data_IF_412185099806
#
_entry.id   IF_412185099806
#
_cell.length_a   1.000
_cell.length_b   1.000
_cell.length_c   1.000
_cell.angle_alpha   90.00
_cell.angle_beta   90.00
_cell.angle_gamma   90.00
#
_symmetry.space_group_name_H-M   'P 1'
#
loop_
_entity.id
_entity.type
_entity.pdbx_description
1 polymer ?
#
# COMPACT_ATOMS: atom_id res chain seq x y z
N UNK A 1 -7.68 6.17 12.24
CA UNK A 1 -7.56 7.21 10.80
C UNK A 1 -7.13 6.52 9.79
N UNK A 2 -5.97 5.98 9.28
CA UNK A 2 -5.67 5.30 7.91
C UNK A 2 -6.85 4.31 7.57
N UNK A 3 -7.54 3.11 8.66
CA UNK A 3 -8.36 2.43 7.92
C UNK A 3 -9.47 3.01 7.60
N UNK A 4 -10.11 4.17 8.77
CA UNK A 4 -11.04 4.70 8.89
C UNK A 4 -11.60 5.27 7.34
N UNK A 5 -10.44 5.83 6.84
CA UNK A 5 -10.01 6.59 5.85
C UNK A 5 -9.99 5.64 4.58
N UNK A 6 -9.83 4.61 4.28
CA UNK A 6 -10.00 3.39 3.93
C UNK A 6 -11.19 2.77 3.25
N UNK A 7 -11.88 2.42 4.51
CA UNK A 7 -13.40 2.05 4.68
C UNK A 7 -13.66 2.90 4.03
N UNK A 8 -14.11 4.37 4.59
CA UNK A 8 -15.13 5.48 3.57
C UNK A 8 -14.36 5.37 2.14
N UNK A 9 -13.29 5.41 1.77
CA UNK A 9 -13.07 5.80 0.72
C UNK A 9 -13.99 4.52 -0.16
N UNK A 10 -13.47 3.05 0.51
CA UNK A 10 -14.30 2.23 -0.49
C UNK A 10 -15.52 1.56 -0.74
N UNK A 11 -15.76 2.56 0.73
CA UNK A 11 -17.90 2.37 0.27
C UNK A 11 -17.86 4.09 -0.87
N UNK A 12 -17.37 4.63 -0.60
CA UNK A 12 -18.17 5.76 -1.65
C UNK A 12 -17.54 5.68 -3.21
N UNK A 13 -16.50 4.87 -2.96
CA UNK A 13 -15.77 4.73 -4.74
C UNK A 13 -16.37 2.84 -4.83
N UNK A 14 -17.08 1.64 -4.52
CA UNK A 14 -17.91 0.91 -5.00
C UNK A 14 -18.03 0.67 -5.59
N UNK A 15 -18.61 1.48 -6.68
CA UNK A 15 -18.94 1.37 -8.59
C UNK A 15 -17.96 1.63 -8.98
N UNK A 16 -16.47 2.07 -8.53
CA UNK A 16 -15.37 1.82 -9.53
C UNK A 16 -14.76 0.35 -9.73
N UNK A 17 -13.80 0.83 -10.78
CA UNK A 17 -13.12 -0.02 -11.21
C UNK A 17 -12.11 -0.43 -10.19
N UNK A 18 -11.82 -1.62 -9.72
CA UNK A 18 -11.04 -2.48 -8.89
C UNK A 18 -9.92 -2.16 -9.01
N UNK A 19 -9.16 -1.90 -10.41
CA UNK A 19 -7.57 -1.14 -10.12
C UNK A 19 -8.16 0.51 -9.81
N UNK A 20 -8.78 1.21 -9.84
CA UNK A 20 -9.03 2.49 -9.61
C UNK A 20 -9.20 2.66 -8.12
N UNK A 21 -9.99 1.52 -7.56
CA UNK A 21 -9.96 1.73 -6.13
C UNK A 21 -9.06 1.01 -5.26
N UNK A 22 -7.98 0.28 -5.65
CA UNK A 22 -6.65 0.06 -5.69
C UNK A 22 -5.48 0.89 -5.72
N UNK A 23 -5.87 1.84 -6.69
CA UNK A 23 -4.77 3.16 -6.86
C UNK A 23 -5.60 4.05 -5.50
N UNK A 24 -6.68 4.22 -5.30
CA UNK A 24 -7.01 5.32 -4.33
C UNK A 24 -6.34 5.09 -3.05
N UNK A 25 -6.65 3.55 -2.93
CA UNK A 25 -6.48 2.95 -1.42
C UNK A 25 -4.24 3.44 -0.98
N UNK A 26 -3.76 3.03 -2.53
CA UNK A 26 -2.38 3.18 -2.28
C UNK A 26 -2.43 4.91 -2.61
N UNK A 27 -2.60 5.72 -3.04
CA UNK A 27 -2.69 7.14 -2.70
C UNK A 27 -3.16 7.48 -0.87
N UNK A 28 -4.08 7.17 -0.32
CA UNK A 28 -4.70 7.12 1.14
C UNK A 28 -3.54 6.46 1.79
N UNK A 29 -2.28 5.57 1.69
CA UNK A 29 -1.37 5.01 2.60
C UNK A 29 -0.53 5.51 2.27
N UNK A 30 0.10 6.22 0.74
CA UNK A 30 1.12 6.63 0.54
C UNK A 30 1.40 8.68 1.33
N UNK A 31 -0.23 9.12 1.31
CA UNK A 31 -0.23 10.13 2.20
C UNK A 31 -0.07 10.16 3.79
N UNK A 32 -0.97 8.94 4.45
CA UNK A 32 -0.56 8.35 5.79
C UNK A 32 0.51 8.38 6.16
N UNK A 33 1.61 7.86 4.96
CA UNK A 33 3.28 7.92 5.40
C UNK A 33 4.14 9.35 5.66
N UNK A 34 3.55 9.95 4.27
CA UNK A 34 4.32 11.21 4.64
C UNK A 34 3.72 12.30 5.71
N UNK A 35 2.07 12.32 5.93
CA UNK A 35 2.41 13.14 7.15
C UNK A 35 2.78 12.65 8.67
N UNK A 36 2.97 11.33 9.09
CA UNK A 36 3.65 10.01 10.03
C UNK A 36 5.42 11.02 10.14
N UNK A 37 6.06 11.08 8.70
CA UNK A 37 7.45 11.13 8.80
C UNK A 37 7.24 12.57 8.88
N UNK A 38 6.33 13.42 8.53
CA UNK A 38 6.56 14.77 8.82
C UNK A 38 6.05 15.32 10.82
N UNK A 39 5.60 14.45 11.25
CA UNK A 39 5.30 14.31 12.77
C UNK A 39 6.49 13.74 13.64
N UNK A 40 7.40 12.74 12.68
CA UNK A 40 8.49 12.28 13.45
C UNK A 40 9.94 12.95 13.22
N UNK A 41 9.91 13.99 12.36
CA UNK A 41 10.88 14.75 11.99
C UNK A 41 11.26 15.45 13.45
N UNK A 42 10.91 15.26 14.57
CA UNK A 42 11.13 15.89 15.34
C UNK A 42 11.66 14.83 17.06
N UNK A 43 11.34 13.34 16.84
CA UNK A 43 11.77 12.43 17.63
C UNK A 43 12.92 11.30 17.46
N UNK A 44 14.11 11.44 17.74
CA UNK A 44 15.08 10.57 17.37
C UNK A 44 14.55 9.47 18.14
N UNK A 45 13.77 8.02 17.30
CA UNK A 45 13.66 7.06 17.24
C UNK A 45 14.72 5.95 17.94
N UNK A 46 14.95 5.37 18.71
CA UNK A 46 15.70 4.15 19.23
C UNK A 46 15.14 3.38 18.75
N UNK A 47 16.30 2.35 18.00
CA UNK A 47 16.15 1.37 17.17
C UNK A 47 15.59 0.03 17.99
N UNK A 48 14.50 -1.36 17.72
CA UNK A 48 14.16 -2.03 18.24
C UNK A 48 14.22 -3.62 16.94
N UNK A 49 15.10 -4.68 17.16
CA UNK A 49 15.40 -5.67 16.57
C UNK A 49 14.16 -6.20 15.88
N UNK A 50 14.69 -6.43 14.53
CA UNK A 50 14.08 -7.42 13.55
C UNK A 50 12.68 -7.07 13.45
N UNK A 51 12.48 -5.89 13.28
CA UNK A 51 10.82 -5.08 12.84
C UNK A 51 10.17 -5.67 11.91
N UNK A 52 10.88 -6.27 11.11
CA UNK A 52 10.54 -7.23 9.88
C UNK A 52 9.02 -8.41 9.75
N UNK A 53 9.92 -9.23 10.72
CA UNK A 53 9.06 -10.45 11.03
C UNK A 53 7.53 -9.96 11.94
N UNK A 54 7.95 -8.97 13.11
CA UNK A 54 6.78 -8.58 13.95
C UNK A 54 5.80 -7.96 12.98
N UNK A 55 5.99 -7.00 11.84
CA UNK A 55 5.00 -6.05 11.57
C UNK A 55 4.34 -6.53 10.67
N UNK A 56 4.93 -7.85 9.69
CA UNK A 56 4.21 -9.02 9.20
C UNK A 56 3.11 -10.38 9.19
N UNK A 57 2.90 -9.63 10.57
CA UNK A 57 1.96 -11.11 11.96
C UNK A 57 1.11 -9.99 12.63
N UNK A 58 0.96 -9.13 12.03
CA UNK A 58 0.36 -8.10 12.89
C UNK A 58 -1.26 -8.11 12.27
N UNK A 59 -2.26 -7.58 13.21
CA UNK A 59 -4.07 -8.00 12.49
C UNK A 59 -4.39 -6.95 11.65
N UNK A 60 -3.15 -5.70 11.76
CA UNK A 60 -3.41 -4.36 10.82
C UNK A 60 -3.06 -4.77 9.23
N UNK A 61 -2.01 -5.56 8.98
CA UNK A 61 -1.35 -5.99 8.33
C UNK A 61 -2.07 -7.30 7.35
N UNK A 62 -2.66 -8.18 8.43
CA UNK A 62 -3.47 -9.27 7.85
C UNK A 62 -4.76 -8.24 6.77
N UNK A 63 -5.45 -7.57 7.77
CA UNK A 63 -6.59 -6.39 7.17
C UNK A 63 -6.09 -5.72 5.84
N UNK A 64 -5.08 -5.24 5.65
CA UNK A 64 -4.66 -4.59 4.62
C UNK A 64 -4.47 -5.37 3.75
N UNK A 65 -3.38 -6.92 3.82
CA UNK A 65 -3.32 -7.65 2.95
C UNK A 65 -4.38 -8.08 2.09
N UNK A 66 -5.33 -8.76 3.15
CA UNK A 66 -6.47 -8.88 2.74
C UNK A 66 -7.64 -8.04 1.68
N UNK A 67 -7.34 -7.10 2.13
CA UNK A 67 -7.78 -5.52 1.09
C UNK A 67 -7.24 -5.83 -0.24
N UNK A 68 -5.90 -6.25 -0.67
CA UNK A 68 -5.60 -6.00 -1.44
C UNK A 68 -5.68 -7.29 -2.45
N UNK A 69 -5.73 -8.36 -1.68
CA UNK A 69 -6.18 -9.84 -2.18
C UNK A 69 -7.27 -9.78 -2.56
N UNK A 70 -8.50 -9.38 -1.96
CA UNK A 70 -9.94 -9.42 -2.74
C UNK A 70 -9.84 -8.41 -3.40
N UNK A 71 -8.98 -7.40 -3.76
CA UNK A 71 -9.71 -6.21 -5.02
C UNK A 71 -8.94 -6.84 -6.12
N UNK A 72 -7.53 -7.75 -6.10
CA UNK A 72 -7.05 -8.45 -7.45
C UNK A 72 -7.66 -9.42 -7.49
N UNK A 73 -8.31 -9.84 -6.52
CA UNK A 73 -9.83 -11.36 -6.94
C UNK A 73 -10.37 -10.99 -7.97
N UNK A 74 -10.96 -9.56 -7.40
CA UNK A 74 -12.17 -8.15 -8.52
C UNK A 74 -11.30 -7.88 -9.68
N UNK A 75 -9.55 -7.49 -9.72
CA UNK A 75 -9.31 -7.64 -11.27
C UNK A 75 -8.96 -8.82 -11.82
N UNK A 76 -8.74 -9.89 -11.29
CA UNK A 76 -8.78 -10.96 -12.09
C UNK A 76 -9.97 -11.74 -13.02
N UNK A 77 -10.87 -11.37 -12.07
CA UNK A 77 -12.54 -11.53 -12.57
C UNK A 77 -13.07 -10.58 -13.79
N UNK A 78 -12.61 -9.26 -13.83
CA UNK A 78 -12.98 -8.37 -14.68
C UNK A 78 -12.48 -7.95 -15.89
N UNK A 79 -10.85 -7.98 -15.74
CA UNK A 79 -9.81 -7.98 -16.84
C UNK A 79 -9.04 -9.64 -17.26
N UNK A 80 -10.19 -10.41 -17.00
CA UNK A 80 -9.80 -11.51 -17.15
C UNK A 80 -8.18 -12.10 -17.20
N UNK A 81 -7.67 -11.43 -16.31
CA UNK A 81 -5.97 -11.75 -16.18
C UNK A 81 -6.06 -13.01 -15.12
N UNK A 82 -5.09 -14.04 -14.72
CA UNK A 82 -4.51 -14.88 -14.59
C UNK A 82 -3.00 -14.94 -13.40
N UNK A 83 -2.85 -13.88 -12.66
CA UNK A 83 -2.26 -13.50 -11.34
C UNK A 83 -2.45 -14.29 -10.24
N UNK A 84 -1.48 -14.65 -9.59
CA UNK A 84 -1.83 -15.14 -8.08
C UNK A 84 -1.98 -13.92 -7.38
N UNK A 85 -3.62 -13.38 -7.02
CA UNK A 85 -3.52 -12.52 -6.06
C UNK A 85 -2.80 -12.53 -4.56
N UNK A 86 -2.61 -13.42 -3.89
CA UNK A 86 -2.15 -13.19 -2.76
C UNK A 86 -0.70 -12.86 -3.14
N UNK A 87 -0.06 -13.69 -4.06
CA UNK A 87 1.66 -12.94 -4.31
C UNK A 87 1.85 -11.91 -4.84
N UNK A 88 1.02 -11.48 -5.63
CA UNK A 88 1.20 -10.09 -5.86
C UNK A 88 0.96 -9.25 -4.70
N UNK A 89 -0.42 -9.43 -3.94
CA UNK A 89 -0.63 -8.76 -2.45
C UNK A 89 0.50 -8.64 -1.56
N UNK A 90 1.28 -9.51 -1.27
CA UNK A 90 2.59 -9.92 -0.48
C UNK A 90 3.89 -8.88 -1.02
N UNK A 91 4.25 -9.10 -2.60
CA UNK A 91 4.75 -8.27 -3.16
C UNK A 91 4.41 -6.64 -3.08
N UNK A 92 3.35 -6.17 -3.28
CA UNK A 92 2.49 -4.68 -3.00
C UNK A 92 3.30 -4.32 -1.60
N UNK A 93 3.06 -5.21 -0.70
CA UNK A 93 2.99 -4.98 0.74
C UNK A 93 4.61 -5.01 1.06
N UNK A 94 5.54 -5.86 0.66
CA UNK A 94 7.21 -5.54 0.53
C UNK A 94 7.33 -4.49 -0.19
N UNK A 95 6.86 -3.83 -1.40
CA UNK A 95 6.79 -2.51 -1.85
C UNK A 95 6.54 -1.65 -1.04
N UNK A 96 5.21 -1.52 -0.24
CA UNK A 96 4.72 -0.46 0.71
C UNK A 96 5.46 -0.29 1.67
N UNK A 97 6.58 -1.29 1.99
CA UNK A 97 7.36 -1.45 3.87
C UNK A 97 8.40 -0.06 3.64
N UNK A 98 8.40 0.27 5.03
CA UNK A 98 8.99 1.51 5.34
C UNK A 98 10.31 1.97 4.98
N UNK A 99 11.05 0.89 4.80
CA UNK A 99 12.44 0.52 4.23
C UNK A 99 12.59 0.66 2.33
N UNK A 100 11.73 0.05 2.11
CA UNK A 100 11.35 0.18 0.33
C UNK A 100 11.13 1.60 0.43
N UNK A 101 10.36 2.46 1.03
CA UNK A 101 9.49 3.53 0.55
C UNK A 101 10.33 4.76 0.92
N UNK A 102 10.97 4.72 1.84
CA UNK A 102 11.99 5.51 2.57
C UNK A 102 13.24 6.09 1.52
N UNK A 103 13.46 4.25 1.01
CA UNK A 103 15.06 4.57 0.10
C UNK A 103 14.72 4.83 -1.34
N UNK A 104 12.93 4.80 -1.74
CA UNK A 104 12.61 5.73 -2.88
C UNK A 104 12.69 7.12 -2.81
N UNK A 105 11.80 7.13 -1.63
CA UNK A 105 11.41 8.62 -1.39
C UNK A 105 12.76 9.17 -1.34
N UNK A 106 14.11 8.90 -0.34
CA UNK A 106 15.04 10.10 0.41
C UNK A 106 16.29 9.67 0.08
N UNK A 107 16.35 8.32 -0.20
CA UNK A 107 17.70 7.92 -1.44
C UNK A 107 18.04 8.05 -2.98
N UNK A 108 16.69 7.73 -3.29
CA UNK A 108 16.24 7.97 -4.82
C UNK A 108 15.53 9.50 -5.02
N UNK A 109 15.23 10.33 -4.22
CA UNK A 109 14.86 11.30 -4.63
C UNK A 109 13.09 11.58 -5.05
N UNK A 110 12.58 10.58 -5.16
CA UNK A 110 11.47 10.22 -6.10
C UNK A 110 9.86 10.73 -5.28
N UNK A 111 9.51 11.66 -5.71
CA UNK A 111 8.07 12.20 -4.89
C UNK A 111 6.99 11.04 -4.70
N UNK A 112 5.95 11.42 -3.96
CA UNK A 112 5.21 10.52 -3.39
C UNK A 112 4.16 10.08 -4.90
N UNK A 113 3.70 11.34 -5.54
CA UNK A 113 3.48 10.91 -7.08
C UNK A 113 3.90 10.11 -7.78
N UNK A 114 5.26 10.46 -7.40
CA UNK A 114 6.10 9.45 -8.49
C UNK A 114 6.00 8.32 -8.09
N UNK A 115 6.11 7.78 -6.78
CA UNK A 115 5.93 6.22 -6.13
C UNK A 115 4.96 5.88 -6.51
N UNK A 116 3.42 6.28 -6.37
CA UNK A 116 2.33 5.93 -6.55
C UNK A 116 2.14 5.75 -7.85
N UNK A 117 2.64 6.49 -8.94
CA UNK A 117 2.27 6.48 -10.67
C UNK A 117 3.08 4.90 -10.56
N UNK A 118 4.26 4.86 -10.02
CA UNK A 118 5.11 3.25 -10.65
C UNK A 118 4.84 2.25 -9.63
N UNK A 119 4.28 2.57 -8.53
CA UNK A 119 3.59 1.11 -8.18
C UNK A 119 2.24 0.85 -8.85
N UNK A 120 1.15 1.86 -9.39
CA UNK A 120 0.58 1.76 -10.21
C UNK A 120 0.51 1.03 -11.21
N UNK A 121 1.71 1.82 -11.77
CA UNK A 121 2.16 0.68 -12.95
C UNK A 121 2.76 -1.01 -12.81
N UNK A 122 2.93 -0.84 -11.79
CA UNK A 122 3.91 -2.65 -11.74
C UNK A 122 2.32 -3.71 -11.34
N UNK A 123 1.70 -2.62 -10.67
CA UNK A 123 0.26 -3.53 -9.72
C UNK A 123 -1.21 -3.41 -10.33
N UNK A 124 -1.06 -2.22 -11.04
CA UNK A 124 -2.14 -2.13 -11.72
C UNK A 124 -2.47 -2.14 -13.38
N UNK A 125 -1.32 -2.49 -13.67
CA UNK A 125 -1.68 -2.76 -15.41
C UNK A 125 -1.61 -4.62 -15.29
N UNK A 126 -2.25 -5.08 -15.97
CA UNK A 126 -2.54 -6.32 -16.37
C UNK A 126 -3.52 -6.36 -17.83
#
# INVERSE_FOLDING_TARGET
>A
QLFNDIETFLEQHHSDLPNQRLKGLLSLFIRFRERKAQLLTGIEESSSTNPLKSRMHGPLFNELHQLFVELFDEMNVTEQTNFNSVFRADMLIMALSRDSYSFQRDVRGYSPEIILEQLSALFLLA
#
